data_IF_310577605128
#
_entry.id   IF_310577605128
#
_cell.length_a   1.000
_cell.length_b   1.000
_cell.length_c   1.000
_cell.angle_alpha   90.00
_cell.angle_beta   90.00
_cell.angle_gamma   90.00
#
_symmetry.space_group_name_H-M   'P 1'
#
loop_
_entity.id
_entity.type
_entity.pdbx_description
1 polymer ?
#
# COMPACT_ATOMS: atom_id res chain seq x y z
N UNK A 1 -25.26 -14.49 -16.66
CA UNK A 1 -24.04 -14.21 -15.90
C UNK A 1 -23.24 -14.32 -15.03
N UNK A 2 -22.48 -14.81 -14.80
CA UNK A 2 -21.71 -15.27 -13.27
C UNK A 2 -21.84 -14.17 -12.26
N UNK A 3 -22.02 -14.57 -11.15
CA UNK A 3 -22.06 -14.00 -9.94
C UNK A 3 -20.74 -14.67 -9.27
N UNK A 4 -20.13 -13.32 -8.18
CA UNK A 4 -18.99 -13.27 -7.43
C UNK A 4 -19.52 -14.20 -6.59
N UNK A 5 -20.51 -14.66 -5.77
CA UNK A 5 -20.94 -15.72 -5.27
C UNK A 5 -20.77 -17.26 -5.27
N UNK A 6 -21.67 -16.76 -6.69
CA UNK A 6 -21.37 -18.44 -7.61
C UNK A 6 -20.64 -19.06 -8.30
N UNK A 7 -19.77 -18.07 -8.55
CA UNK A 7 -18.42 -18.54 -9.51
C UNK A 7 -16.82 -18.43 -9.36
N UNK A 8 -16.17 -19.37 -8.44
CA UNK A 8 -15.01 -18.81 -8.05
C UNK A 8 -13.93 -18.21 -9.03
N UNK A 9 -13.97 -18.88 -10.02
CA UNK A 9 -13.26 -17.58 -11.09
C UNK A 9 -13.47 -16.47 -11.17
N UNK A 10 -14.99 -16.18 -11.54
CA UNK A 10 -15.52 -14.95 -11.25
C UNK A 10 -15.03 -14.18 -10.24
N UNK A 11 -14.74 -14.40 -9.07
CA UNK A 11 -14.43 -13.69 -7.74
C UNK A 11 -12.92 -13.37 -7.61
N UNK A 12 -12.75 -14.61 -8.18
CA UNK A 12 -10.79 -14.24 -7.53
C UNK A 12 -10.50 -13.40 -8.82
N UNK A 13 -10.64 -13.81 -10.19
CA UNK A 13 -10.28 -12.82 -10.77
C UNK A 13 -10.83 -11.39 -10.72
N UNK A 14 -11.89 -10.95 -10.62
CA UNK A 14 -12.45 -10.14 -9.63
C UNK A 14 -11.52 -9.09 -8.99
N UNK A 15 -11.52 -9.85 -7.67
CA UNK A 15 -10.59 -9.71 -6.48
C UNK A 15 -9.21 -8.85 -6.86
N UNK A 16 -8.86 -9.74 -7.90
CA UNK A 16 -6.99 -9.82 -8.45
C UNK A 16 -6.69 -8.16 -9.12
N UNK A 17 -7.85 -8.53 -10.48
CA UNK A 17 -7.62 -6.79 -11.11
C UNK A 17 -8.38 -5.47 -10.36
N UNK A 18 -8.88 -5.58 -9.61
CA UNK A 18 -9.03 -4.65 -8.40
C UNK A 18 -7.97 -4.08 -7.40
N UNK A 19 -7.04 -5.76 -7.12
CA UNK A 19 -5.77 -5.02 -6.23
C UNK A 19 -4.72 -4.43 -7.33
N UNK A 20 -4.83 -5.10 -8.70
CA UNK A 20 -4.10 -4.31 -9.55
C UNK A 20 -4.59 -3.21 -10.32
N UNK A 21 -5.81 -2.89 -10.12
CA UNK A 21 -5.95 -1.30 -9.90
C UNK A 21 -5.62 -0.24 -8.78
N UNK A 22 -5.18 -1.14 -7.85
CA UNK A 22 -4.83 -0.43 -5.99
C UNK A 22 -3.37 -0.41 -6.66
N UNK A 23 -2.78 -1.39 -7.12
CA UNK A 23 -1.17 -1.52 -7.53
C UNK A 23 -0.57 -0.30 -8.30
N UNK A 24 -1.41 -0.04 -9.35
CA UNK A 24 -1.01 0.89 -10.75
C UNK A 24 -1.22 2.24 -10.25
N UNK A 25 -1.95 3.15 -9.42
CA UNK A 25 -1.79 4.29 -8.76
C UNK A 25 -0.49 4.41 -8.15
N UNK A 26 -0.45 3.64 -6.91
CA UNK A 26 0.51 3.74 -6.22
C UNK A 26 2.03 3.61 -6.63
N UNK A 27 2.02 2.57 -7.78
CA UNK A 27 3.81 2.37 -8.65
C UNK A 27 3.48 3.90 -9.19
N UNK A 28 2.51 4.09 -10.05
CA UNK A 28 2.41 5.55 -10.80
C UNK A 28 3.07 6.52 -9.64
N UNK A 29 2.51 6.97 -8.62
CA UNK A 29 2.38 8.16 -7.83
C UNK A 29 3.95 8.07 -6.92
N UNK A 30 3.88 6.80 -6.35
CA UNK A 30 5.70 6.88 -5.17
C UNK A 30 6.69 6.51 -6.09
N UNK A 31 6.49 6.10 -7.61
CA UNK A 31 7.96 5.73 -8.42
C UNK A 31 8.29 6.65 -9.72
N UNK A 32 7.21 6.46 -10.39
CA UNK A 32 7.06 7.34 -12.06
C UNK A 32 7.16 8.81 -11.91
N UNK A 33 6.06 9.35 -10.97
CA UNK A 33 6.07 10.21 -10.96
C UNK A 33 6.83 11.09 -10.06
N UNK A 34 7.63 10.91 -9.04
CA UNK A 34 8.12 11.57 -8.32
C UNK A 34 9.63 11.55 -8.69
N UNK A 35 10.10 10.30 -9.71
CA UNK A 35 11.45 10.26 -10.29
C UNK A 35 11.05 11.21 -11.58
N UNK A 36 10.24 11.39 -12.29
CA UNK A 36 9.64 12.29 -13.18
C UNK A 36 10.22 14.07 -12.30
N UNK A 37 9.48 14.18 -11.77
CA UNK A 37 9.41 15.64 -10.52
C UNK A 37 10.48 15.77 -10.53
N UNK A 38 11.51 14.88 -9.83
CA UNK A 38 13.01 14.74 -9.08
C UNK A 38 13.86 15.25 -10.28
N UNK A 39 13.78 14.69 -11.60
CA UNK A 39 14.53 15.12 -12.89
C UNK A 39 14.54 16.62 -13.56
N UNK A 40 13.06 16.36 -12.91
CA UNK A 40 12.48 17.87 -13.26
C UNK A 40 13.19 19.13 -12.06
N UNK A 41 13.67 19.00 -10.70
CA UNK A 41 14.36 19.75 -9.72
C UNK A 41 13.71 19.76 -8.78
N UNK A 42 12.34 18.40 -8.72
CA UNK A 42 11.57 18.93 -7.32
C UNK A 42 12.79 18.54 -6.35
N UNK A 43 13.15 18.99 -4.87
CA UNK A 43 13.85 18.40 -4.31
C UNK A 43 13.30 17.73 -2.92
N UNK A 44 13.80 17.19 -1.73
CA UNK A 44 13.74 16.42 -1.15
C UNK A 44 12.03 17.10 -0.38
N UNK A 45 12.08 18.12 0.03
CA UNK A 45 11.09 18.77 0.52
C UNK A 45 9.67 17.96 -0.26
N UNK A 46 9.79 18.96 -1.84
CA UNK A 46 8.14 18.40 -2.43
C UNK A 46 8.18 16.96 -2.53
N UNK A 47 9.47 16.41 -2.78
CA UNK A 47 9.07 14.50 -3.37
C UNK A 47 8.71 14.13 -1.64
N UNK A 48 9.19 14.65 -0.66
CA UNK A 48 8.74 14.16 0.81
C UNK A 48 7.19 15.03 0.73
N UNK A 49 6.72 16.00 0.18
CA UNK A 49 4.81 16.66 0.43
C UNK A 49 4.74 15.53 -0.71
N UNK A 50 4.61 15.05 -1.40
CA UNK A 50 3.92 14.49 -2.82
C UNK A 50 3.55 12.99 -2.17
N UNK A 51 4.52 12.23 -1.20
CA UNK A 51 4.69 11.15 -0.86
C UNK A 51 3.58 11.05 0.49
N UNK A 52 3.71 12.07 1.10
CA UNK A 52 2.72 12.57 2.77
C UNK A 52 1.90 12.71 1.74
N UNK A 53 1.59 13.44 1.33
CA UNK A 53 0.14 13.45 0.48
C UNK A 53 -0.63 11.99 0.30
N UNK A 54 -0.02 10.92 -0.74
CA UNK A 54 -0.49 9.93 -1.49
C UNK A 54 -0.46 9.36 -0.39
N UNK A 55 0.20 9.20 0.81
CA UNK A 55 0.09 8.23 1.97
C UNK A 55 -1.15 8.36 3.17
N UNK A 56 -1.13 9.67 3.04
CA UNK A 56 -2.53 10.05 4.27
C UNK A 56 -3.56 9.68 4.27
N UNK A 57 -4.65 9.32 2.87
CA UNK A 57 -5.42 9.23 3.13
C UNK A 57 -5.86 7.28 3.82
N UNK A 58 -4.14 6.23 3.77
CA UNK A 58 -4.46 5.31 3.77
C UNK A 58 -4.17 4.89 5.65
N UNK A 59 -3.79 6.57 6.19
CA UNK A 59 -3.92 6.80 7.70
C UNK A 59 -5.30 6.66 8.33
N UNK A 60 -6.07 7.21 7.07
CA UNK A 60 -8.03 7.35 7.77
C UNK A 60 -8.43 6.20 6.95
N UNK A 61 -8.00 5.12 6.49
CA UNK A 61 -8.86 4.20 5.82
C UNK A 61 -9.90 3.42 6.71
N UNK A 62 -9.29 3.57 8.11
CA UNK A 62 -10.52 3.04 9.10
C UNK A 62 -11.91 3.62 9.23
N UNK A 63 -11.92 4.62 8.63
CA UNK A 63 -13.10 5.77 9.00
C UNK A 63 -13.78 5.41 7.31
N UNK A 64 -13.37 4.82 6.43
CA UNK A 64 -14.05 4.60 5.06
C UNK A 64 -15.51 3.16 5.66
N UNK A 65 -14.94 1.78 6.35
CA UNK A 65 -15.93 1.03 7.13
C UNK A 65 -16.86 1.25 7.15
N UNK A 66 -17.16 2.17 8.43
CA UNK A 66 -18.32 3.10 8.84
C UNK A 66 -19.28 2.96 7.52
N UNK A 67 -18.93 3.97 7.09
CA UNK A 67 -19.16 5.19 5.56
C UNK A 67 -19.63 3.55 4.63
N UNK A 68 -18.91 3.01 4.32
CA UNK A 68 -19.38 2.00 3.34
C UNK A 68 -20.46 1.25 3.93
N UNK A 69 -20.30 0.38 4.87
CA UNK A 69 -21.34 0.16 5.53
C UNK A 69 -22.86 0.57 5.96
N UNK A 70 -22.68 1.96 6.03
CA UNK A 70 -23.88 2.86 6.43
C UNK A 70 -24.76 3.19 5.12
N UNK A 71 -23.98 3.61 4.00
CA UNK A 71 -24.20 3.66 2.64
C UNK A 71 -24.54 2.94 1.73
N UNK A 72 -25.10 2.02 1.33
CA UNK A 72 -24.89 0.46 0.86
C UNK A 72 -26.32 0.82 -0.13
N UNK A 73 -25.91 0.91 -1.39
CA UNK A 73 -26.93 0.85 -2.58
C UNK A 73 -27.45 -0.60 -3.13
N UNK A 74 -28.64 -1.70 -1.49
CA UNK A 74 -28.45 -2.69 -1.99
C UNK A 74 -29.14 -3.51 -2.89
N UNK A 75 -29.56 -3.11 -3.74
CA UNK A 75 -30.02 -3.11 -5.18
C UNK A 75 -29.15 -3.14 -6.53
N UNK A 76 -28.23 -2.68 -5.99
CA UNK A 76 -26.68 -2.77 -6.61
C UNK A 76 -26.22 -4.53 -5.98
N UNK A 77 -26.18 -4.89 -5.15
CA UNK A 77 -24.76 -5.12 -3.72
C UNK A 77 -24.52 -4.31 -3.01
N UNK A 78 -23.89 -4.78 -1.93
CA UNK A 78 -23.11 -4.29 -0.70
C UNK A 78 -22.10 -3.58 -0.86
N UNK A 79 -21.09 -3.87 -2.21
CA UNK A 79 -19.51 -3.17 -2.17
C UNK A 79 -19.40 -2.52 -3.81
N UNK A 80 -20.29 -3.24 -4.20
CA UNK A 80 -19.98 -3.31 -5.88
C UNK A 80 -20.38 -1.00 -6.13
N UNK A 81 -21.12 -0.81 -5.52
CA UNK A 81 -21.44 0.84 -5.54
C UNK A 81 -20.44 1.45 -5.57
N UNK A 82 -19.68 1.13 -4.07
CA UNK A 82 -18.63 1.76 -3.55
C UNK A 82 -17.47 2.09 -4.70
N UNK A 83 -17.18 0.75 -5.22
CA UNK A 83 -16.11 0.14 -6.13
C UNK A 83 -16.22 0.64 -7.44
N UNK A 84 -17.54 0.79 -8.35
CA UNK A 84 -17.76 1.81 -9.32
C UNK A 84 -17.32 3.29 -9.04
N UNK A 85 -17.72 3.72 -7.58
CA UNK A 85 -17.92 5.39 -8.17
C UNK A 85 -16.07 5.88 -7.20
N UNK A 86 -15.55 4.60 -6.68
CA UNK A 86 -14.43 5.15 -6.10
C UNK A 86 -13.44 5.14 -7.42
N UNK A 87 -13.48 4.12 -8.40
CA UNK A 87 -12.65 3.44 -9.91
C UNK A 87 -13.02 5.24 -10.73
N UNK A 88 -14.81 5.91 -10.62
CA UNK A 88 -14.84 6.53 -11.68
C UNK A 88 -14.13 7.68 -11.07
N UNK A 89 -14.58 8.00 -9.73
CA UNK A 89 -13.16 9.00 -9.03
C UNK A 89 -12.01 9.00 -9.13
N UNK A 90 -11.44 8.09 -9.32
CA UNK A 90 -9.73 7.64 -9.43
C UNK A 90 -9.45 8.27 -10.76
N UNK A 91 -10.29 7.64 -11.53
CA UNK A 91 -10.12 7.97 -13.49
C UNK A 91 -10.35 9.64 -13.71
N UNK A 92 -11.48 10.12 -13.01
CA UNK A 92 -11.74 11.37 -13.14
C UNK A 92 -10.82 11.99 -12.40
N UNK A 93 -9.94 12.27 -11.88
CA UNK A 93 -8.92 13.02 -11.04
C UNK A 93 -7.51 12.87 -11.97
N UNK A 94 -7.35 11.77 -12.58
CA UNK A 94 -6.44 11.81 -13.30
C UNK A 94 -6.40 12.03 -14.55
N UNK A 95 -7.86 12.59 -15.09
CA UNK A 95 -8.27 13.48 -16.05
C UNK A 95 -8.13 14.85 -15.78
N UNK A 96 -7.87 15.12 -14.66
CA UNK A 96 -8.48 16.46 -14.08
C UNK A 96 -7.07 16.86 -13.77
N UNK A 97 -6.09 16.13 -13.23
CA UNK A 97 -4.63 16.52 -13.61
C UNK A 97 -3.94 16.90 -14.81
N UNK A 98 -5.11 16.56 -15.89
CA UNK A 98 -4.14 16.60 -17.37
C UNK A 98 -3.75 18.62 -17.45
N UNK A 99 -5.43 18.93 -16.94
CA UNK A 99 -5.67 20.59 -16.65
C UNK A 99 -4.25 21.05 -15.90
N UNK A 100 -3.66 20.96 -15.39
CA UNK A 100 -2.82 21.18 -14.23
C UNK A 100 -1.51 21.75 -15.98
N UNK A 101 -1.49 23.38 -15.90
CA UNK A 101 -0.63 24.04 -16.76
C UNK A 101 0.84 23.57 -16.78
N UNK A 102 1.44 24.03 -15.31
CA UNK A 102 2.82 24.16 -15.58
C UNK A 102 2.73 23.51 -14.05
N UNK A 103 3.59 21.71 -14.13
CA UNK A 103 3.82 21.17 -12.72
C UNK A 103 4.63 21.62 -12.15
N UNK A 104 5.65 22.42 -12.12
CA UNK A 104 6.40 23.04 -11.15
C UNK A 104 5.89 24.14 -10.46
N UNK A 105 5.38 25.17 -11.74
CA UNK A 105 4.39 26.40 -10.93
C UNK A 105 3.55 25.85 -10.34
N UNK A 106 2.40 24.98 -10.55
CA UNK A 106 1.42 24.69 -9.88
C UNK A 106 1.59 23.34 -8.94
N UNK A 107 3.06 23.22 -8.51
CA UNK A 107 3.06 22.15 -7.79
C UNK A 107 2.17 22.07 -6.64
N UNK A 108 1.34 22.63 -6.11
CA UNK A 108 0.29 22.91 -4.56
C UNK A 108 -0.55 22.15 -5.62
N UNK A 109 -1.20 22.07 -6.15
CA UNK A 109 -2.38 21.65 -6.91
C UNK A 109 -2.42 20.20 -7.48
N UNK A 110 -0.86 20.19 -7.96
CA UNK A 110 -1.13 18.73 -7.61
C UNK A 110 -1.06 17.94 -7.19
N UNK A 111 0.30 18.61 -5.53
CA UNK A 111 -0.38 17.68 -4.03
C UNK A 111 -1.35 17.27 -3.57
N UNK A 112 -1.88 18.33 -3.67
CA UNK A 112 -3.58 17.79 -3.59
C UNK A 112 -4.55 17.33 -4.25
N UNK A 113 -3.97 17.41 -5.77
CA UNK A 113 -4.81 16.13 -6.76
C UNK A 113 -4.25 14.99 -6.32
N UNK A 114 -2.85 14.58 -6.05
CA UNK A 114 -2.50 13.63 -5.73
C UNK A 114 -3.46 12.63 -4.54
N UNK A 115 -3.39 13.48 -3.18
CA UNK A 115 -4.09 13.45 -2.07
C UNK A 115 -5.28 12.98 -2.01
N UNK A 116 -6.79 13.86 -3.33
CA UNK A 116 -7.65 13.42 -3.48
C UNK A 116 -7.75 12.42 -4.28
N UNK A 117 -6.87 12.11 -5.10
CA UNK A 117 -6.83 11.05 -5.92
C UNK A 117 -6.90 9.17 -4.99
N UNK A 118 -5.69 9.22 -3.84
CA UNK A 118 -5.56 8.62 -3.38
C UNK A 118 -6.48 8.40 -2.27
N UNK A 119 -7.14 9.16 -1.95
CA UNK A 119 -8.58 9.13 -0.94
C UNK A 119 -9.46 8.13 -2.02
N UNK A 120 -9.95 8.54 -2.94
CA UNK A 120 -10.76 7.30 -3.63
C UNK A 120 -9.84 6.07 -3.79
N UNK A 121 -8.62 6.21 -4.07
CA UNK A 121 -7.81 4.76 -4.01
C UNK A 121 -7.82 4.01 -2.65
N UNK A 122 -7.71 4.68 -1.55
CA UNK A 122 -8.41 3.97 -0.13
C UNK A 122 -9.75 3.61 -0.28
N UNK A 123 -10.75 4.53 -0.51
CA UNK A 123 -11.61 3.93 -0.63
C UNK A 123 -12.07 2.97 -1.35
N UNK A 124 -11.35 2.55 -2.82
CA UNK A 124 -11.58 1.50 -3.00
C UNK A 124 -10.64 0.03 -2.63
N UNK A 125 -9.70 0.56 -1.96
CA UNK A 125 -9.18 -0.78 -1.28
C UNK A 125 -9.78 -1.52 -0.56
N UNK A 126 -10.49 -0.19 0.63
CA UNK A 126 -11.73 -0.74 1.87
C UNK A 126 -12.84 -1.47 1.16
N UNK A 127 -13.23 -0.98 -0.02
CA UNK A 127 -14.54 -1.30 -0.76
C UNK A 127 -14.20 -2.94 -1.18
N UNK A 128 -12.75 -3.18 -1.62
CA UNK A 128 -12.33 -4.26 -2.36
C UNK A 128 -12.08 -5.21 -1.54
N UNK A 129 -11.55 -5.41 -0.08
CA UNK A 129 -11.43 -6.24 1.35
C UNK A 129 -12.30 -6.03 1.54
N UNK A 130 -13.35 -5.48 1.98
CA UNK A 130 -15.01 -6.00 2.37
C UNK A 130 -15.64 -6.79 1.73
N UNK A 131 -15.34 -6.83 0.17
CA UNK A 131 -16.14 -7.29 -1.05
C UNK A 131 -15.74 -9.15 -0.97
N UNK A 132 -13.90 -8.80 -0.78
CA UNK A 132 -13.41 -10.31 -0.43
C UNK A 132 -13.81 -10.93 0.68
N UNK A 133 -14.03 -10.30 1.72
CA UNK A 133 -14.66 -11.23 2.52
C UNK A 133 -15.84 -11.87 2.95
N UNK A 134 -16.64 -10.96 1.74
CA UNK A 134 -18.20 -11.06 2.03
C UNK A 134 -18.37 -12.35 0.67
N UNK A 135 -17.68 -12.46 -0.14
CA UNK A 135 -17.64 -13.49 -1.38
C UNK A 135 -16.84 -15.00 -0.82
N UNK A 136 -15.46 -14.46 -0.40
CA UNK A 136 -14.41 -15.85 -0.51
C UNK A 136 -14.78 -16.58 0.91
N UNK A 137 -14.77 -17.94 0.16
CA UNK A 137 -14.89 -18.96 1.42
C UNK A 137 -13.91 -19.18 2.24
N UNK A 138 -14.22 -19.76 3.24
CA UNK A 138 -12.71 -20.31 4.30
C UNK A 138 -11.97 -20.78 3.79
N UNK A 139 -12.18 -22.06 2.87
CA UNK A 139 -11.32 -22.81 1.98
C UNK A 139 -10.34 -22.45 1.04
N UNK A 140 -10.26 -20.91 0.99
CA UNK A 140 -9.93 -20.12 -0.64
C UNK A 140 -9.18 -19.07 -0.27
N UNK A 141 -9.86 -18.75 1.09
CA UNK A 141 -9.07 -17.23 1.71
C UNK A 141 -7.74 -17.17 1.25
N UNK A 142 -6.95 -17.56 1.83
CA UNK A 142 -5.11 -17.53 1.89
C UNK A 142 -4.62 -17.85 0.51
N UNK A 143 -5.29 -18.35 -0.21
CA UNK A 143 -4.77 -18.77 -1.87
C UNK A 143 -5.35 -17.40 -2.21
N UNK A 144 -6.69 -16.96 -2.06
CA UNK A 144 -6.90 -15.52 -3.11
C UNK A 144 -6.54 -14.35 -2.69
N UNK A 145 -6.12 -14.20 -0.96
CA UNK A 145 -5.30 -13.02 -0.62
C UNK A 145 -3.85 -12.89 -1.46
N UNK A 146 -3.36 -14.16 -1.57
CA UNK A 146 -2.14 -14.25 -2.16
C UNK A 146 -1.87 -14.10 -3.34
N UNK A 147 -2.73 -14.42 -3.95
CA UNK A 147 -2.94 -13.66 -5.60
C UNK A 147 -3.46 -12.49 -5.87
N UNK A 148 -4.09 -11.85 -4.76
CA UNK A 148 -4.36 -10.03 -4.95
C UNK A 148 -3.31 -9.45 -4.47
N UNK A 149 -2.80 -10.02 -3.55
CA UNK A 149 -1.27 -9.02 -3.34
C UNK A 149 -0.02 -9.01 -4.05
N UNK A 150 0.15 -10.66 -5.14
CA UNK A 150 0.61 -10.83 -6.30
C UNK A 150 0.22 -9.78 -7.14
N UNK A 151 -0.96 -9.67 -7.46
CA UNK A 151 -1.53 -8.25 -8.51
C UNK A 151 -1.26 -7.04 -8.04
N UNK A 152 -1.86 -6.69 -7.06
CA UNK A 152 -1.39 -5.30 -6.31
C UNK A 152 0.26 -5.22 -6.68
N UNK A 153 1.26 -5.99 -6.55
CA UNK A 153 3.08 -5.48 -6.89
C UNK A 153 2.61 -5.78 -8.64
N UNK A 154 2.11 -6.59 -9.51
CA UNK A 154 1.79 -6.36 -10.82
C UNK A 154 1.39 -4.81 -11.52
N UNK A 155 0.58 -4.73 -10.31
CA UNK A 155 -0.09 -2.97 -10.81
C UNK A 155 1.12 -2.15 -10.18
N UNK A 156 1.42 -2.26 -9.54
CA UNK A 156 2.80 -1.21 -9.42
C UNK A 156 3.46 -1.60 -10.33
N UNK A 157 4.49 -2.62 -10.54
CA UNK A 157 5.22 -2.65 -12.30
C UNK A 157 4.65 -1.74 -12.79
N UNK A 158 2.93 -2.29 -13.19
CA UNK A 158 2.65 -1.01 -14.37
C UNK A 158 2.65 0.28 -14.12
N UNK A 159 2.29 0.46 -13.09
CA UNK A 159 2.57 2.09 -12.60
C UNK A 159 3.84 2.46 -12.50
N UNK A 160 4.67 2.20 -11.75
CA UNK A 160 6.14 2.23 -11.73
C UNK A 160 6.89 2.21 -13.26
N UNK A 161 7.06 0.67 -13.08
CA UNK A 161 8.25 0.79 -14.95
C UNK A 161 7.52 1.48 -16.09
N UNK A 162 6.27 0.83 -16.35
CA UNK A 162 5.53 0.35 -17.44
C UNK A 162 5.22 2.42 -17.92
N UNK A 163 4.35 2.94 -16.67
CA UNK A 163 4.11 4.60 -17.00
C UNK A 163 5.24 5.02 -16.60
N UNK A 164 6.06 5.00 -16.05
CA UNK A 164 7.98 5.43 -16.05
C UNK A 164 8.19 5.82 -17.98
N UNK A 165 8.70 4.62 -18.84
CA UNK A 165 8.59 4.61 -19.72
C UNK A 165 7.58 5.39 -20.99
N UNK A 166 6.34 5.50 -20.49
CA UNK A 166 5.14 6.07 -21.05
C UNK A 166 5.94 8.13 -20.93
N UNK A 167 6.09 8.17 -19.36
CA UNK A 167 6.33 9.67 -19.25
C UNK A 167 7.72 9.61 -20.07
N UNK A 168 8.30 9.42 -20.38
CA UNK A 168 9.73 9.20 -20.63
C UNK A 168 9.72 9.27 -22.59
N UNK A 169 8.84 8.54 -23.03
CA UNK A 169 8.65 8.71 -24.25
C UNK A 169 7.42 9.98 -25.12
N UNK A 170 6.42 10.26 -24.04
CA UNK A 170 5.45 10.83 -24.40
C UNK A 170 4.82 11.75 -23.66
N UNK A 171 5.76 12.11 -22.34
CA UNK A 171 5.23 13.23 -21.34
C UNK A 171 4.09 12.41 -20.24
N UNK A 172 3.88 13.52 -19.10
CA UNK A 172 3.41 12.81 -18.49
C UNK A 172 1.40 13.12 -18.19
N UNK A 173 1.57 14.22 -19.42
CA UNK A 173 -0.11 14.18 -19.87
C UNK A 173 -0.81 12.80 -20.03
N UNK A 174 0.33 12.34 -21.24
CA UNK A 174 -0.45 10.91 -22.29
C UNK A 174 -0.01 10.27 -20.74
N UNK A 175 0.68 9.87 -19.80
CA UNK A 175 0.56 8.54 -18.81
C UNK A 175 -0.70 9.00 -17.84
N UNK A 176 -1.64 10.00 -17.96
CA UNK A 176 -2.30 10.26 -17.26
C UNK A 176 -3.89 10.11 -17.57
N UNK A 177 -3.82 10.65 -19.04
CA UNK A 177 -4.80 9.47 -20.11
C UNK A 177 -4.73 8.52 -20.01
N UNK A 178 -3.36 7.53 -20.07
CA UNK A 178 -3.44 5.91 -20.15
C UNK A 178 -4.00 5.05 -19.10
N UNK A 179 -3.16 5.77 -17.89
CA UNK A 179 -3.64 5.07 -16.39
C UNK A 179 -5.45 5.18 -16.00
N UNK A 180 -5.86 6.42 -16.71
CA UNK A 180 -7.15 6.73 -16.66
C UNK A 180 -7.90 6.02 -17.58
N UNK A 181 -7.45 5.67 -18.88
CA UNK A 181 -8.09 4.61 -19.37
C UNK A 181 -7.87 3.43 -18.96
N UNK A 182 -6.36 2.75 -18.58
CA UNK A 182 -6.64 1.35 -18.01
C UNK A 182 -7.37 1.48 -16.51
N UNK A 183 -7.59 2.11 -15.91
CA UNK A 183 -8.77 2.22 -14.68
C UNK A 183 -9.76 1.97 -14.95
N UNK A 184 -10.02 2.89 -16.12
CA UNK A 184 -12.36 2.93 -16.98
C UNK A 184 -12.16 1.44 -17.01
N UNK A 185 -11.58 0.90 -17.83
CA UNK A 185 -11.69 -1.12 -18.47
C UNK A 185 -11.59 -1.54 -17.22
N UNK A 186 -11.00 -1.48 -16.18
CA UNK A 186 -11.19 -2.36 -14.97
C UNK A 186 -12.55 -1.88 -14.35
N UNK A 187 -13.17 -0.64 -14.70
CA UNK A 187 -14.49 -0.60 -13.54
C UNK A 187 -15.66 -1.30 -14.81
N UNK A 188 -15.30 -1.64 -15.69
CA UNK A 188 -16.25 -2.26 -16.82
C UNK A 188 -16.39 -3.74 -15.88
N UNK A 189 -15.99 -3.88 -15.03
CA UNK A 189 -15.77 -5.77 -14.51
C UNK A 189 -16.88 -5.95 -13.30
N UNK A 190 -17.03 -4.90 -12.40
CA UNK A 190 -17.65 -4.55 -11.30
C UNK A 190 -18.86 -4.02 -11.95
N UNK A 191 -19.47 -3.19 -13.37
CA UNK A 191 -20.37 -3.12 -13.81
C UNK A 191 -20.86 -4.14 -14.38
N UNK A 192 -20.31 -5.18 -14.90
CA UNK A 192 -20.78 -6.08 -15.86
C UNK A 192 -21.39 -7.13 -14.89
N UNK A 193 -20.06 -7.80 -13.70
CA UNK A 193 -20.44 -8.78 -13.02
C UNK A 193 -21.31 -8.68 -11.25
N UNK A 194 -22.22 -9.01 -10.99
CA UNK A 194 -22.76 -8.67 -9.97
C UNK A 194 -22.43 -9.60 -8.94
N UNK A 195 -22.32 -9.10 -7.65
CA UNK A 195 -22.08 -9.73 -6.52
C UNK A 195 -22.81 -11.12 -6.21
N UNK A 196 -24.37 -11.08 -6.41
CA UNK A 196 -24.98 -12.40 -6.25
C UNK A 196 -26.15 -11.95 -7.03
N UNK A 197 -26.78 -13.28 -7.52
CA UNK A 197 -28.03 -13.04 -7.98
C UNK A 197 -29.11 -12.62 -7.90
N UNK A 198 -29.69 -11.79 -9.14
CA UNK A 198 -31.05 -11.07 -9.04
C UNK A 198 -30.49 -9.57 -8.44
N UNK A 199 -29.53 -8.78 -8.55
CA UNK A 199 -29.21 -7.51 -8.04
C UNK A 199 -28.87 -6.99 -9.56
N UNK A 200 -29.35 -5.57 -9.26
CA UNK A 200 -29.31 -4.55 -10.49
C UNK A 200 -27.88 -4.59 -11.29
N UNK A 201 -27.55 -4.48 -12.30
CA UNK A 201 -26.12 -4.33 -12.62
C UNK A 201 -26.01 -2.37 -12.82
N UNK A 202 -26.89 -1.59 -12.46
CA UNK A 202 -26.76 -0.19 -12.68
C UNK A 202 -28.30 0.08 -11.81
N UNK A 203 -28.47 1.31 -11.59
CA UNK A 203 -29.62 1.78 -10.52
C UNK A 203 -30.71 1.73 -11.49
N UNK A 204 -30.62 1.93 -12.55
CA UNK A 204 -31.92 1.74 -13.46
C UNK A 204 -32.56 0.70 -14.56
N UNK A 205 -31.13 -0.83 -14.09
CA UNK A 205 -31.21 -1.63 -15.08
C UNK A 205 -32.74 -2.57 -13.96
N UNK A 206 -32.79 -3.44 -14.22
CA UNK A 206 -34.17 -4.62 -14.00
C UNK A 206 -33.44 -5.45 -13.05
N UNK A 207 -33.90 -5.85 -12.04
CA UNK A 207 -33.36 -6.44 -10.55
C UNK A 207 -33.84 -6.99 -9.41
N UNK A 208 -34.32 -7.92 -8.61
CA UNK A 208 -34.85 -8.01 -7.53
C UNK A 208 -34.01 -8.97 -6.11
N UNK A 209 -33.07 -7.95 -5.60
CA UNK A 209 -32.11 -8.70 -4.71
C UNK A 209 -32.71 -9.60 -3.70
N UNK A 210 -32.58 -10.64 -3.53
CA UNK A 210 -32.91 -11.49 -2.13
C UNK A 210 -31.70 -10.60 -1.02
N UNK A 211 -32.17 -10.14 -0.19
CA UNK A 211 -31.85 -10.03 1.10
C UNK A 211 -31.78 -11.52 1.89
N UNK A 212 -30.26 -11.65 2.70
CA UNK A 212 -30.47 -12.96 3.46
C UNK A 212 -31.24 -12.20 4.90
N UNK A 213 -31.48 -13.15 5.83
CA UNK A 213 -31.81 -12.85 7.38
C UNK A 213 -30.29 -12.51 7.79
N UNK A 214 -30.49 -10.93 8.73
CA UNK A 214 -29.32 -11.17 9.36
C UNK A 214 -28.00 -10.31 8.81
N UNK A 215 -28.50 -9.48 7.61
CA UNK A 215 -27.68 -8.59 6.76
C UNK A 215 -27.95 -7.35 7.66
N UNK A 216 -28.95 -6.93 8.56
CA UNK A 216 -29.26 -5.49 9.35
C UNK A 216 -28.59 -5.52 10.34
N UNK A 217 -27.68 -6.24 11.08
CA UNK A 217 -27.08 -5.62 12.26
C UNK A 217 -25.71 -5.00 11.71
N UNK A 218 -25.98 -3.83 12.44
CA UNK A 218 -24.65 -2.49 12.14
C UNK A 218 -23.98 -2.77 13.39
N UNK A 219 -22.45 -2.79 13.30
CA UNK A 219 -21.86 -3.33 14.77
C UNK A 219 -22.24 -2.46 15.79
N UNK A 220 -21.80 -2.25 16.92
CA UNK A 220 -22.18 -1.42 17.54
C UNK A 220 -20.43 -0.71 18.00
N UNK A 221 -20.94 0.34 17.61
CA UNK A 221 -19.46 1.13 17.67
C UNK A 221 -18.91 1.11 18.74
N UNK A 222 -19.75 1.34 19.93
CA UNK A 222 -19.30 1.79 21.25
C UNK A 222 -18.44 0.48 21.62
N UNK A 223 -19.25 -0.54 21.26
CA UNK A 223 -18.24 -1.76 21.99
C UNK A 223 -17.45 -2.10 20.64
N UNK A 224 -17.18 -1.55 20.11
CA UNK A 224 -16.10 -2.17 18.95
C UNK A 224 -14.96 -0.89 19.96
N UNK A 225 -14.78 0.31 20.17
CA UNK A 225 -14.26 0.73 20.60
C UNK A 225 -13.93 0.61 22.10
N UNK A 226 -14.77 0.25 22.93
CA UNK A 226 -14.41 -0.24 24.33
C UNK A 226 -13.17 -1.65 24.32
N UNK A 227 -13.68 -2.31 23.64
CA UNK A 227 -13.33 -3.64 23.00
C UNK A 227 -11.73 -3.17 22.65
N UNK A 228 -11.47 -2.31 21.56
CA UNK A 228 -10.38 -1.82 21.40
C UNK A 228 -9.23 -1.42 22.44
N UNK A 229 -9.76 -0.66 22.98
CA UNK A 229 -9.41 0.16 23.94
C UNK A 229 -9.03 -1.06 25.44
N UNK A 230 -9.77 -2.00 25.36
CA UNK A 230 -9.48 -3.07 26.48
C UNK A 230 -8.00 -3.72 25.74
N UNK A 231 -8.01 -4.58 24.58
CA UNK A 231 -7.05 -4.99 23.90
C UNK A 231 -5.53 -4.07 23.80
N UNK A 232 -6.04 -2.97 23.51
CA UNK A 232 -4.04 -2.06 23.98
C UNK A 232 -3.98 -1.45 24.97
N UNK A 233 -4.92 -1.46 26.51
CA UNK A 233 -4.60 -1.97 27.52
C UNK A 233 -3.32 -2.67 27.80
N UNK A 234 -3.08 -4.17 27.35
CA UNK A 234 -2.46 -4.99 27.32
C UNK A 234 -1.24 -5.08 26.80
N UNK A 235 0.05 -4.97 27.74
CA UNK A 235 1.16 -5.04 26.99
C UNK A 235 1.59 -5.47 25.78
N UNK A 236 1.78 -6.58 25.11
CA UNK A 236 2.04 -6.93 23.82
C UNK A 236 1.21 -6.01 22.40
N UNK A 237 -0.43 -6.14 22.30
CA UNK A 237 -0.71 -5.12 21.95
C UNK A 237 -0.57 -3.75 21.76
N UNK A 238 -0.27 -2.95 22.94
CA UNK A 238 0.55 -1.95 22.52
C UNK A 238 1.78 -1.80 21.99
N UNK A 239 2.71 -2.85 22.29
CA UNK A 239 4.04 -2.82 21.91
C UNK A 239 4.16 -2.97 20.47
N UNK A 240 3.14 -3.79 19.88
CA UNK A 240 2.71 -4.03 18.39
C UNK A 240 2.73 -2.72 17.82
N UNK A 241 1.71 -1.93 18.44
CA UNK A 241 1.22 -0.60 17.83
C UNK A 241 2.47 0.33 17.46
N UNK A 242 3.08 0.40 18.74
CA UNK A 242 4.61 1.23 19.12
C UNK A 242 5.60 0.47 17.68
N UNK A 243 5.61 -0.34 17.56
CA UNK A 243 6.24 -1.81 16.62
C UNK A 243 5.69 -1.24 14.96
N UNK A 244 4.44 -1.44 14.82
CA UNK A 244 4.21 -0.87 13.80
C UNK A 244 4.36 0.51 13.35
N UNK A 245 4.22 1.51 14.05
CA UNK A 245 4.74 2.56 13.65
C UNK A 245 5.93 3.06 13.76
N UNK A 246 6.59 2.69 14.39
CA UNK A 246 8.18 2.71 14.10
C UNK A 246 8.96 2.04 13.02
N UNK A 247 8.62 0.92 12.75
CA UNK A 247 8.99 0.11 11.69
C UNK A 247 8.54 0.61 10.07
N UNK A 248 8.05 1.28 10.02
CA UNK A 248 7.22 2.13 8.98
C UNK A 248 8.03 3.59 8.55
N UNK A 249 8.82 3.93 9.63
CA UNK A 249 9.39 4.94 9.66
C UNK A 249 10.20 5.57 7.90
N UNK A 250 11.28 4.63 8.04
CA UNK A 250 12.73 4.33 7.24
C UNK A 250 11.58 4.20 6.11
N UNK A 251 10.32 3.41 5.74
CA UNK A 251 9.98 2.85 4.41
C UNK A 251 9.39 4.65 3.63
N UNK A 252 8.92 5.55 4.61
CA UNK A 252 8.36 6.70 4.20
C UNK A 252 9.54 7.39 3.64
N UNK A 253 10.46 7.30 4.79
CA UNK A 253 12.11 8.26 4.29
C UNK A 253 12.59 7.87 2.99
N UNK A 254 12.57 6.32 2.61
CA UNK A 254 13.17 5.66 1.15
C UNK A 254 12.42 6.42 -0.07
N UNK A 255 11.03 5.98 0.30
CA UNK A 255 10.03 6.54 -0.77
C UNK A 255 10.18 7.87 -1.27
N UNK A 256 10.47 8.92 -0.42
CA UNK A 256 10.71 10.21 -0.36
C UNK A 256 11.95 10.40 -0.78
N UNK A 257 13.44 9.85 -0.66
CA UNK A 257 14.57 10.36 -0.79
C UNK A 257 15.25 9.45 -2.22
N UNK A 258 14.44 7.84 -2.71
CA UNK A 258 15.32 7.48 -3.45
C UNK A 258 15.06 8.35 -5.00
N UNK A 259 13.64 8.98 -5.43
CA UNK A 259 13.94 9.33 -6.78
C UNK A 259 14.91 10.51 -6.83
N UNK A 260 14.81 11.50 -5.78
CA UNK A 260 15.50 12.40 -5.97
C UNK A 260 17.48 12.34 -5.45
N UNK A 261 17.55 11.19 -4.95
CA UNK A 261 18.99 10.84 -4.91
C UNK A 261 19.13 9.66 -6.20
N UNK A 262 18.48 9.22 -6.82
CA UNK A 262 19.29 8.61 -8.11
C UNK A 262 18.96 9.23 -9.48
N UNK A 263 17.94 10.37 -9.93
CA UNK A 263 18.09 11.24 -10.36
C UNK A 263 18.83 12.45 -10.36
N UNK A 264 19.22 12.99 -8.98
CA UNK A 264 19.69 14.00 -9.32
C UNK A 264 21.16 14.07 -8.33
N UNK A 265 21.74 13.16 -7.49
CA UNK A 265 22.35 12.78 -7.16
C UNK A 265 23.75 12.06 -8.05
N UNK A 266 23.07 11.10 -8.23
CA UNK A 266 23.48 9.77 -9.09
C UNK A 266 23.29 10.20 -10.68
N UNK A 267 22.43 10.65 -11.13
CA UNK A 267 22.38 10.91 -12.32
C UNK A 267 21.58 10.10 -12.99
N UNK A 268 20.81 9.29 -12.62
CA UNK A 268 19.60 8.53 -13.65
C UNK A 268 19.26 9.14 -14.28
N UNK A 269 18.32 8.39 -15.55
CA UNK A 269 16.91 9.11 -15.97
C UNK A 269 16.04 8.74 -15.02
N UNK A 270 14.46 9.86 -14.89
CA UNK A 270 13.51 8.76 -14.34
C UNK A 270 13.28 7.34 -15.26
N UNK A 271 13.10 7.37 -16.04
CA UNK A 271 12.53 6.12 -17.03
C UNK A 271 13.99 4.83 -16.56
N UNK A 272 14.98 5.63 -16.26
CA UNK A 272 16.01 4.04 -15.76
C UNK A 272 15.33 3.35 -14.21
N UNK A 273 15.06 5.12 -13.31
CA UNK A 273 14.75 4.59 -11.81
C UNK A 273 13.85 3.88 -12.09
N UNK A 274 12.68 4.20 -12.87
CA UNK A 274 11.22 3.98 -12.82
C UNK A 274 11.51 2.18 -13.56
N UNK A 275 11.91 2.09 -14.39
CA UNK A 275 12.10 0.72 -14.17
C UNK A 275 12.84 -0.42 -13.38
N UNK A 276 13.88 0.05 -13.00
CA UNK A 276 14.66 -0.62 -11.63
C UNK A 276 13.69 -0.88 -10.24
N UNK A 277 13.18 0.29 -10.21
CA UNK A 277 12.72 0.09 -8.87
C UNK A 277 10.66 -0.11 -8.96
N UNK A 278 10.41 0.04 -10.03
CA UNK A 278 9.16 -0.43 -10.13
C UNK A 278 8.94 -1.69 -10.86
N UNK A 279 10.03 -2.13 -11.95
CA UNK A 279 9.73 -3.09 -12.35
C UNK A 279 10.53 -4.20 -12.19
N UNK A 280 12.10 -4.25 -11.37
CA UNK A 280 12.68 -5.32 -11.14
C UNK A 280 13.13 -5.53 -9.63
N UNK A 281 12.45 -4.49 -9.10
CA UNK A 281 12.25 -4.06 -7.57
C UNK A 281 11.16 -4.66 -7.45
N UNK A 282 9.81 -4.74 -8.10
CA UNK A 282 8.55 -5.01 -7.49
C UNK A 282 8.72 -6.74 -8.02
N UNK A 283 9.28 -7.18 -8.83
CA UNK A 283 9.86 -8.60 -8.86
C UNK A 283 10.51 -9.22 -7.71
N UNK A 284 12.01 -8.02 -7.09
CA UNK A 284 12.55 -8.43 -5.93
C UNK A 284 11.39 -8.56 -4.75
N UNK A 285 10.22 -7.68 -4.21
CA UNK A 285 9.17 -7.76 -3.22
C UNK A 285 8.41 -8.82 -2.97
N UNK A 286 7.90 -9.48 -4.18
CA UNK A 286 7.13 -10.36 -4.52
C UNK A 286 8.63 -11.88 -3.86
N UNK A 287 9.08 -11.72 -4.63
CA UNK A 287 10.01 -12.98 -3.95
C UNK A 287 10.49 -13.33 -2.18
N UNK A 288 10.32 -11.53 -2.01
CA UNK A 288 10.83 -11.14 -0.19
C UNK A 288 9.90 -11.57 0.16
N UNK A 289 8.33 -11.29 -0.23
CA UNK A 289 7.52 -12.01 0.70
C UNK A 289 7.22 -12.79 0.67
N UNK A 290 7.33 -13.52 -0.19
CA UNK A 290 7.25 -14.94 -0.74
C UNK A 290 8.05 -15.79 0.31
N UNK A 291 9.57 -15.95 0.35
CA UNK A 291 9.95 -16.28 1.50
C UNK A 291 10.50 -15.47 2.68
N UNK A 292 9.89 -14.51 2.71
CA UNK A 292 9.60 -13.89 4.35
C UNK A 292 8.57 -14.85 4.72
N UNK A 293 7.22 -15.10 4.70
CA UNK A 293 6.07 -15.29 5.12
C UNK A 293 6.78 -16.95 5.07
N UNK A 294 7.41 -17.79 4.46
CA UNK A 294 8.06 -19.28 4.60
C UNK A 294 8.63 -19.76 5.42
N UNK A 295 9.85 -18.63 5.93
CA UNK A 295 10.94 -18.35 6.33
C UNK A 295 10.52 -18.04 7.94
N UNK A 296 9.36 -17.18 8.33
CA UNK A 296 9.06 -16.81 9.55
C UNK A 296 8.38 -17.87 10.19
N UNK A 297 7.40 -18.50 9.00
CA UNK A 297 6.91 -20.11 9.82
C UNK A 297 7.49 -21.16 10.35
N UNK A 298 9.23 -21.15 9.77
CA UNK A 298 10.26 -21.71 10.42
C UNK A 298 10.91 -21.47 11.47
N UNK A 299 11.30 -20.24 11.06
CA UNK A 299 12.56 -19.94 11.89
C UNK A 299 11.92 -18.91 12.91
N UNK A 300 10.39 -18.39 12.71
CA UNK A 300 10.22 -17.77 14.03
C UNK A 300 10.27 -15.95 13.07
N UNK A 301 8.66 -15.07 13.87
CA UNK A 301 8.71 -13.74 12.91
C UNK A 301 9.94 -13.10 13.14
N UNK A 302 10.51 -12.78 14.73
CA UNK A 302 11.10 -11.90 15.39
C UNK A 302 12.44 -12.68 14.77
N UNK A 303 13.21 -13.41 14.15
CA UNK A 303 14.45 -13.74 13.56
C UNK A 303 14.28 -13.15 11.63
N UNK A 304 13.12 -13.49 11.31
CA UNK A 304 13.21 -12.69 9.70
C UNK A 304 13.33 -11.13 9.55
N UNK A 305 12.41 -10.86 11.14
CA UNK A 305 12.15 -9.08 11.02
C UNK A 305 13.59 -8.51 11.33
N UNK A 306 14.01 -9.21 12.24
CA UNK A 306 15.63 -8.81 12.67
C UNK A 306 16.46 -8.90 11.81
N UNK A 307 16.57 -9.89 10.82
CA UNK A 307 17.39 -10.27 9.80
C UNK A 307 17.38 -9.24 8.78
N UNK A 308 15.88 -8.64 8.43
CA UNK A 308 15.67 -8.09 7.58
C UNK A 308 15.99 -6.62 8.28
N UNK A 309 15.56 -5.94 9.25
CA UNK A 309 16.25 -4.95 9.18
C UNK A 309 17.37 -4.76 9.44
N UNK A 310 18.32 -5.16 9.89
CA UNK A 310 19.71 -5.67 10.39
C UNK A 310 20.43 -5.35 8.85
N UNK A 311 20.09 -6.30 7.76
CA UNK A 311 20.24 -6.21 6.57
C UNK A 311 19.85 -4.97 5.52
N UNK A 312 18.77 -4.36 6.03
CA UNK A 312 18.61 -2.68 5.17
C UNK A 312 19.34 -1.72 6.20
N UNK A 313 19.52 -1.93 7.39
CA UNK A 313 20.04 -1.07 8.06
C UNK A 313 21.98 -1.15 7.48
N UNK A 314 22.38 -2.34 7.45
CA UNK A 314 23.80 -2.12 7.31
C UNK A 314 24.16 -2.28 5.57
N UNK A 315 23.04 -2.15 4.96
CA UNK A 315 22.87 -1.34 3.12
C UNK A 315 23.02 0.28 3.52
N UNK A 316 22.03 0.68 4.29
CA UNK A 316 22.04 2.16 4.71
C UNK A 316 23.18 2.70 5.20
N UNK A 317 24.19 1.87 5.94
CA UNK A 317 25.36 2.48 6.53
C UNK A 317 26.23 2.47 5.53
N UNK A 318 26.47 1.55 4.64
CA UNK A 318 26.78 1.36 3.52
C UNK A 318 27.02 2.27 2.58
N UNK A 319 25.84 2.96 1.98
CA UNK A 319 25.70 3.74 1.42
C UNK A 319 26.10 5.55 1.96
N UNK A 320 26.18 5.31 3.91
CA UNK A 320 25.77 6.45 4.21
C UNK A 320 27.90 6.66 4.28
N UNK A 321 28.16 5.66 4.63
CA UNK A 321 29.58 5.93 5.25
C UNK A 321 30.43 5.76 3.72
N UNK A 322 30.54 4.95 2.79
CA UNK A 322 31.23 4.60 1.39
C UNK A 322 30.92 5.41 0.38
N UNK A 323 31.77 6.78 -0.12
CA UNK A 323 31.44 7.19 -1.41
C UNK A 323 31.46 6.38 -2.39
N UNK A 324 32.82 5.54 -2.09
CA UNK A 324 32.65 4.49 -3.46
C UNK A 324 31.77 3.66 -3.61
N UNK A 325 31.58 3.04 -2.64
CA UNK A 325 30.45 2.11 -2.61
C UNK A 325 28.79 3.10 -3.66
N UNK A 326 28.96 4.19 -2.89
CA UNK A 326 27.69 5.33 -3.47
C UNK A 326 27.42 5.86 -4.48
N UNK A 327 29.00 5.51 -5.08
CA UNK A 327 29.44 6.05 -6.93
C UNK A 327 29.56 4.34 -7.81
N UNK A 328 29.49 3.26 -6.99
CA UNK A 328 29.51 1.85 -7.71
C UNK A 328 27.90 1.43 -8.31
N UNK A 329 28.18 1.61 -9.46
CA UNK A 329 26.43 1.21 -10.50
C UNK A 329 26.07 0.02 -9.74
N UNK A 330 27.05 -1.03 -9.97
CA UNK A 330 26.55 -2.52 -9.30
C UNK A 330 25.88 -2.46 -7.61
N UNK A 331 26.67 -1.85 -6.88
CA UNK A 331 26.04 -1.96 -5.61
C UNK A 331 25.14 -1.12 -5.67
N UNK A 332 24.57 -0.02 -6.58
CA UNK A 332 23.56 1.20 -6.10
C UNK A 332 22.02 -0.04 -6.87
N UNK A 333 22.79 -0.64 -7.49
CA UNK A 333 21.34 -1.63 -7.69
C UNK A 333 21.18 -2.83 -6.64
N UNK A 334 22.33 -3.55 -6.34
CA UNK A 334 22.18 -4.36 -5.11
C UNK A 334 21.28 -3.52 -4.06
N UNK A 335 21.52 -2.55 -3.46
CA UNK A 335 20.94 -1.60 -2.76
C UNK A 335 19.77 -1.66 -3.24
N UNK A 336 19.10 -1.29 -4.11
CA UNK A 336 18.09 -0.64 -4.51
C UNK A 336 16.73 -1.72 -4.05
N UNK A 337 17.40 -3.44 -5.32
CA UNK A 337 16.93 -4.68 -5.69
C UNK A 337 16.98 -4.81 -3.62
N UNK A 338 17.95 -5.60 -2.86
CA UNK A 338 18.54 -6.16 -2.03
C UNK A 338 17.66 -4.97 -0.73
N UNK A 339 17.49 -4.01 -0.39
CA UNK A 339 16.34 -3.51 0.47
C UNK A 339 15.29 -3.58 0.11
N UNK A 340 14.60 -3.44 -1.16
CA UNK A 340 13.28 -4.31 -1.73
C UNK A 340 12.79 -5.42 -0.87
N UNK A 341 13.74 -6.37 -1.11
CA UNK A 341 13.54 -7.85 -0.71
C UNK A 341 13.37 -7.62 0.53
N UNK A 342 14.49 -7.56 1.44
CA UNK A 342 14.61 -7.36 3.07
C UNK A 342 13.49 -7.00 3.48
N UNK A 343 13.01 -5.70 2.79
CA UNK A 343 12.34 -4.70 3.12
C UNK A 343 10.34 -5.77 3.27
N UNK A 344 10.10 -6.47 2.55
CA UNK A 344 9.25 -7.18 1.54
C UNK A 344 9.19 -8.39 2.85
N UNK A 345 10.50 -9.15 2.89
CA UNK A 345 10.67 -10.27 3.92
C UNK A 345 9.93 -9.86 5.03
N UNK A 346 10.50 -8.81 5.67
CA UNK A 346 10.38 -8.26 6.93
C UNK A 346 9.15 -7.73 7.06
N UNK A 347 8.46 -7.08 6.25
CA UNK A 347 6.56 -7.33 6.12
C UNK A 347 5.96 -7.83 6.64
N UNK A 348 5.77 -8.90 5.55
CA UNK A 348 5.45 -10.25 5.78
C UNK A 348 5.33 -10.54 7.28
N UNK A 349 6.53 -11.10 7.18
CA UNK A 349 6.70 -11.85 8.66
C UNK A 349 5.99 -10.27 10.31
N UNK A 350 6.05 -9.53 9.96
CA UNK A 350 5.44 -8.33 10.69
C UNK A 350 3.81 -8.38 10.92
N UNK A 351 3.20 -9.05 9.37
CA UNK A 351 1.91 -8.60 9.29
C UNK A 351 1.07 -9.82 10.02
N UNK A 352 2.00 -11.14 10.32
CA UNK A 352 1.85 -12.47 10.52
C UNK A 352 1.97 -12.31 12.26
N UNK A 353 3.06 -11.19 12.62
CA UNK A 353 2.87 -11.06 14.20
C UNK A 353 1.64 -10.16 14.45
N UNK A 354 1.05 -9.01 13.99
CA UNK A 354 0.10 -8.60 13.79
C UNK A 354 -1.26 -9.00 14.29
N UNK A 355 -1.82 -10.18 13.07
CA UNK A 355 -2.27 -11.15 12.79
C UNK A 355 -2.45 -12.29 14.83
N UNK A 356 -1.49 -12.87 14.94
CA UNK A 356 -1.22 -12.98 16.41
C UNK A 356 -1.93 -12.54 17.65
N UNK A 357 -1.49 -11.04 17.18
CA UNK A 357 -2.06 -10.08 18.86
C UNK A 357 -2.96 -9.18 18.65
N UNK A 358 -3.63 -9.70 17.70
CA UNK A 358 -5.26 -9.33 17.43
C UNK A 358 -6.10 -10.53 18.60
N UNK A 359 -6.74 -9.62 19.32
CA UNK A 359 -7.90 -10.00 20.19
C UNK A 359 -9.17 -10.41 19.78
N UNK A 360 -9.83 -11.37 19.28
CA UNK A 360 -10.66 -11.80 18.62
C UNK A 360 -11.92 -11.47 18.10
N UNK A 361 -12.40 -11.04 19.55
CA UNK A 361 -13.75 -9.42 19.19
C UNK A 361 -13.56 -8.70 18.73
N UNK A 362 -12.12 -7.91 18.27
CA UNK A 362 -12.36 -6.88 17.52
C UNK A 362 -11.04 -6.94 16.75
N UNK A 363 -10.43 -8.18 15.87
CA UNK A 363 -9.29 -8.23 15.15
C UNK A 363 -9.16 -8.02 14.37
N UNK A 364 -10.35 -7.90 13.35
CA UNK A 364 -10.46 -6.77 11.95
C UNK A 364 -9.91 -5.52 12.01
N UNK A 365 -10.51 -4.33 13.19
CA UNK A 365 -10.33 -2.90 13.58
C UNK A 365 -8.88 -2.79 14.32
N UNK A 366 -8.76 -3.39 15.07
CA UNK A 366 -7.19 -3.92 15.63
C UNK A 366 -5.94 -3.79 14.72
N UNK A 367 -6.23 -4.98 14.02
CA UNK A 367 -5.40 -4.89 12.56
C UNK A 367 -5.50 -3.88 12.05
N UNK A 368 -6.77 -3.54 11.34
CA UNK A 368 -6.73 -2.22 10.63
C UNK A 368 -5.96 -0.74 10.85
N UNK A 369 -5.87 -0.74 12.61
CA UNK A 369 -5.39 0.24 13.36
C UNK A 369 -3.47 0.36 13.24
N UNK A 370 -3.01 -1.04 13.14
CA UNK A 370 -1.71 -1.40 13.17
C UNK A 370 -1.15 -1.16 11.75
N UNK A 371 -2.29 -1.11 10.71
CA UNK A 371 -2.14 -0.82 9.68
C UNK A 371 -1.99 0.84 9.18
N UNK A 372 -2.98 1.49 9.94
CA UNK A 372 -3.03 2.60 9.65
C UNK A 372 -2.09 3.56 10.31
N UNK A 373 -1.25 2.92 11.70
CA UNK A 373 -0.07 3.30 12.21
C UNK A 373 0.38 3.55 11.95
N UNK A 374 1.41 2.39 10.80
CA UNK A 374 2.43 1.80 10.19
C UNK A 374 1.84 3.12 8.82
N UNK A 375 0.92 3.47 7.91
CA UNK A 375 1.14 4.47 6.94
C UNK A 375 0.87 5.70 7.68
N UNK A 376 0.88 6.14 8.80
CA UNK A 376 0.68 7.45 9.69
C UNK A 376 2.96 7.88 9.92
N UNK A 377 3.09 5.94 10.10
CA UNK A 377 4.44 6.51 10.56
C UNK A 377 5.38 6.52 8.65
N UNK A 378 4.80 6.29 7.79
CA UNK A 378 5.22 6.98 6.09
C UNK A 378 5.33 7.90 6.18
N UNK A 379 3.77 8.35 6.56
CA UNK A 379 3.81 9.99 6.28
C UNK A 379 5.05 10.85 7.23
N UNK A 380 5.33 10.28 8.35
CA UNK A 380 6.29 11.40 9.48
C UNK A 380 7.67 10.73 8.71
N UNK A 381 8.23 9.61 8.41
CA UNK A 381 9.23 9.34 7.58
C UNK A 381 9.39 10.03 6.72
N UNK A 382 8.60 10.18 5.83
CA UNK A 382 8.81 11.14 4.61
C UNK A 382 8.48 12.61 5.00
N UNK A 383 8.05 13.07 6.52
CA UNK A 383 8.65 14.76 6.62
C UNK A 383 9.88 14.73 7.07
N UNK A 384 10.75 13.96 7.72
CA UNK A 384 11.78 13.75 8.40
C UNK A 384 12.56 14.12 7.59
N UNK A 385 12.86 13.30 6.34
CA UNK A 385 13.48 13.85 4.71
C UNK A 385 13.58 15.05 4.91
N UNK A 386 12.16 15.61 4.54
CA UNK A 386 12.17 17.09 4.24
C UNK A 386 12.95 18.01 5.49
N UNK A 387 13.10 17.91 6.67
CA UNK A 387 13.69 18.34 7.40
C UNK A 387 15.20 18.11 7.79
N UNK A 388 15.91 17.00 7.01
CA UNK A 388 17.23 16.47 6.84
C UNK A 388 17.61 17.07 5.42
N UNK A 389 17.00 17.75 4.73
CA UNK A 389 17.66 18.20 3.26
C UNK A 389 18.98 18.93 3.29
N UNK A 390 19.12 20.08 3.71
CA UNK A 390 20.25 20.42 4.40
C UNK A 390 21.70 19.31 5.07
N UNK A 391 21.34 18.16 5.36
CA UNK A 391 22.12 17.51 6.13
C UNK A 391 23.24 16.72 5.39
N UNK A 392 22.79 16.80 3.99
CA UNK A 392 23.33 16.02 2.99
C UNK A 392 22.78 14.32 2.83
N UNK A 393 23.12 13.19 2.15
CA UNK A 393 22.44 12.14 2.05
C UNK A 393 23.32 11.05 2.84
N UNK A 394 24.36 11.63 3.24
CA UNK A 394 25.25 10.93 4.41
C UNK A 394 24.70 10.65 5.19
N UNK A 395 24.09 11.93 5.86
CA UNK A 395 23.11 11.97 7.65
C UNK A 395 21.61 11.11 7.11
N UNK A 396 21.06 11.19 6.15
CA UNK A 396 19.79 10.94 5.45
C UNK A 396 20.20 9.28 5.37
N UNK A 397 20.89 8.36 4.98
CA UNK A 397 21.00 7.51 4.91
C UNK A 397 21.64 6.62 6.34
N UNK A 398 22.25 7.20 7.19
CA UNK A 398 22.60 6.80 8.35
C UNK A 398 21.40 7.29 9.55
N UNK A 399 20.59 8.44 9.38
CA UNK A 399 19.21 8.43 9.97
C UNK A 399 18.43 7.00 9.66
N UNK A 400 18.24 7.10 8.32
CA UNK A 400 17.37 5.53 7.95
C UNK A 400 17.84 4.61 8.51
N UNK A 401 19.40 4.16 8.41
CA UNK A 401 20.09 3.07 9.15
C UNK A 401 19.46 3.04 10.78
N UNK A 402 19.48 4.03 11.30
CA UNK A 402 18.88 4.11 12.95
C UNK A 402 17.46 3.35 12.86
N UNK A 403 16.78 4.20 11.69
CA UNK A 403 15.17 4.52 11.99
C UNK A 403 14.64 2.89 11.69
N UNK A 404 15.48 1.92 11.00
CA UNK A 404 14.66 0.66 10.93
C UNK A 404 15.32 -0.04 11.89
N UNK A 405 16.92 -0.14 12.36
CA UNK A 405 16.65 -1.18 13.69
C UNK A 405 15.90 -0.57 15.07
N UNK A 406 15.66 0.47 15.17
CA UNK A 406 15.31 1.07 16.68
C UNK A 406 13.66 0.38 16.94
N UNK A 407 13.01 0.16 15.91
CA UNK A 407 11.63 -1.29 16.45
C UNK A 407 12.37 -2.28 17.16
N UNK A 408 13.50 -2.82 16.73
CA UNK A 408 13.88 -4.12 17.63
C UNK A 408 13.57 -3.86 18.93
N UNK A 409 13.56 -2.39 19.52
CA UNK A 409 13.27 -2.23 21.07
C UNK A 409 12.01 -2.79 21.22
N UNK A 410 10.88 -2.23 20.48
CA UNK A 410 9.47 -2.62 20.82
C UNK A 410 9.14 -4.32 20.16
N UNK A 411 9.79 -4.82 19.48
CA UNK A 411 9.67 -6.04 18.98
C UNK A 411 10.07 -7.12 19.89
N UNK A 412 11.57 -6.55 20.84
CA UNK A 412 12.12 -8.09 21.62
C UNK A 412 10.80 -8.33 22.52
N UNK A 413 10.75 -7.35 23.60
CA UNK A 413 9.58 -7.41 24.87
C UNK A 413 8.58 -8.22 24.55
N UNK A 414 8.00 -8.34 23.11
CA UNK A 414 6.49 -8.87 23.13
C UNK A 414 6.59 -10.20 22.75
N UNK A 415 6.00 -10.70 24.06
CA UNK A 415 5.80 -11.81 24.63
C UNK A 415 5.20 -13.08 23.39
N UNK A 416 5.77 -13.63 22.39
CA UNK A 416 4.96 -15.00 21.80
C UNK A 416 3.83 -15.43 22.53
N UNK A 417 2.89 -15.85 23.02
CA UNK A 417 2.24 -16.59 24.09
C UNK A 417 2.16 -18.27 23.07
N UNK A 418 2.90 -19.12 23.87
CA UNK A 418 2.53 -20.19 23.12
C UNK A 418 1.33 -20.52 23.15
N UNK A 419 0.37 -20.83 22.61
CA UNK A 419 -0.91 -21.28 22.23
C UNK A 419 -1.36 -22.28 23.58
N UNK A 420 -1.89 -21.97 25.15
CA UNK A 420 -1.97 -23.23 25.12
C UNK A 420 -3.03 -24.15 24.67
N UNK A 421 -2.32 -25.45 24.86
CA UNK A 421 -2.77 -26.84 23.99
C UNK A 421 -3.58 -26.87 25.47
N UNK A 422 -4.33 -26.55 25.30
CA UNK A 422 -5.69 -26.96 26.61
C UNK A 422 -5.93 -28.45 26.12
N UNK A 423 -5.51 -29.63 27.01
CA UNK A 423 -5.57 -30.48 26.92
C UNK A 423 -6.82 -31.55 26.79
#
# INVERSE_FOLDING_TARGET
>A
MPTLTGSKTARTVTLCVLYAAQGMPWGFVTIALLSYLASQGAGLAETAKISSLATLPWTFKVLWGPIIDRFTVRSMGRRRPWIIFSQLAMSATLLAMILIGDLTAEFETLAWMVFLHNCFVSLQDVSSDALAVDVLKDDERGTVNGMMWASSYVGTAIGGAGMGTVIANFGLRPAFCLQAGVLFLILCIPILIRERAGEKLLPWTEGEPKLEPGEEETEDIAGVVKGLYGAFAAWPPFLAALYAYAASLMIGMRVAVMPVFYTQEIGWSDEHYSQVEGGVGSAAGVVGALVGGFLADRLGVKVIVTFGMLGVSAFCVAMGVSEELRANESFQLIFLLGTTFLISLKTVASFALFMRLCTPAVAGTQYTLYMALANLARVSGAAIVASLESDGYRTIFLVMAAAIVFPLFFLYPIRQGQPEVKA
#
